data_IF_907759681465
#
_entry.id   IF_907759681465
#
_cell.length_a   1.000
_cell.length_b   1.000
_cell.length_c   1.000
_cell.angle_alpha   90.00
_cell.angle_beta   90.00
_cell.angle_gamma   90.00
#
_symmetry.space_group_name_H-M   'P 1'
#
loop_
_entity.id
_entity.type
_entity.pdbx_description
1 polymer ?
#
# COMPACT_ATOMS: atom_id res chain seq x y z
N UNK A 1 -1.14 28.37 5.26
CA UNK A 1 -2.10 28.44 4.78
C UNK A 1 -3.22 28.95 5.36
N UNK A 2 -3.48 30.32 4.53
CA UNK A 2 -5.59 30.73 5.09
C UNK A 2 -6.36 29.44 4.80
N UNK A 3 -7.46 29.71 5.80
CA UNK A 3 -8.45 28.44 6.01
C UNK A 3 -9.09 28.46 4.11
N UNK A 4 -9.33 30.03 3.71
CA UNK A 4 -10.21 30.01 2.15
C UNK A 4 -9.29 29.14 1.18
N UNK A 5 -7.80 29.31 1.12
CA UNK A 5 -6.94 28.57 0.05
C UNK A 5 -6.84 27.05 0.16
N UNK A 6 -7.13 26.80 1.40
CA UNK A 6 -7.16 25.20 1.76
C UNK A 6 -8.58 24.33 1.10
N UNK A 7 -9.34 24.89 1.52
CA UNK A 7 -10.81 24.72 1.56
C UNK A 7 -11.03 24.59 0.23
N UNK A 8 -10.39 25.64 -0.90
CA UNK A 8 -10.67 25.10 -2.02
C UNK A 8 -9.80 24.36 -2.92
N UNK A 9 -8.69 24.17 -2.32
CA UNK A 9 -7.50 23.02 -2.84
C UNK A 9 -8.09 21.80 -2.59
N UNK A 10 -8.76 21.79 -1.36
CA UNK A 10 -9.24 19.98 -1.22
C UNK A 10 -8.64 19.51 -0.11
N UNK A 11 -8.04 20.55 0.75
CA UNK A 11 -6.11 20.12 1.77
C UNK A 11 -6.92 20.16 2.97
N UNK A 12 -7.21 18.94 3.35
CA UNK A 12 -7.12 18.64 5.00
C UNK A 12 -6.04 19.04 5.92
N UNK A 13 -6.49 19.99 6.27
CA UNK A 13 -5.10 20.62 7.25
C UNK A 13 -4.50 19.76 8.26
N UNK A 14 -5.44 18.52 8.78
CA UNK A 14 -5.12 17.44 10.23
C UNK A 14 -4.09 16.34 9.42
N UNK A 15 -4.65 16.44 7.98
CA UNK A 15 -3.43 15.51 7.27
C UNK A 15 -2.19 15.41 6.58
N UNK A 16 -1.43 15.93 7.99
CA UNK A 16 0.29 16.42 7.47
C UNK A 16 1.03 15.35 6.43
N UNK A 17 1.50 15.48 5.35
CA UNK A 17 2.59 14.50 4.84
C UNK A 17 3.67 14.41 5.64
N UNK A 18 4.19 13.14 5.85
CA UNK A 18 5.54 13.01 6.81
C UNK A 18 6.40 12.05 5.59
N UNK A 19 7.73 12.38 5.00
CA UNK A 19 8.95 11.99 4.55
C UNK A 19 9.95 11.38 5.46
N UNK A 20 10.52 10.30 4.84
CA UNK A 20 11.38 9.78 5.30
C UNK A 20 12.56 10.65 4.68
N UNK A 21 13.49 11.05 5.91
CA UNK A 21 15.12 11.68 5.46
C UNK A 21 16.13 10.68 5.95
N UNK A 22 17.41 10.96 5.59
CA UNK A 22 18.37 10.40 5.85
C UNK A 22 18.44 8.63 6.52
N UNK A 23 17.81 7.87 5.41
CA UNK A 23 17.48 6.49 5.77
C UNK A 23 19.05 6.01 5.24
N UNK A 24 19.05 4.89 6.97
CA UNK A 24 20.51 4.75 6.79
C UNK A 24 20.62 3.46 7.66
N UNK A 25 21.34 2.30 7.11
CA UNK A 25 21.78 1.13 8.09
C UNK A 25 22.16 1.86 9.50
N UNK A 26 22.18 1.08 10.69
CA UNK A 26 22.92 1.35 11.76
C UNK A 26 24.10 0.90 11.92
N UNK A 27 25.42 1.95 11.82
CA UNK A 27 26.51 1.84 11.74
C UNK A 27 26.93 1.95 10.22
N UNK A 28 26.23 2.47 9.82
CA UNK A 28 26.48 3.05 8.45
C UNK A 28 26.42 2.37 6.80
N UNK A 29 26.77 1.12 7.10
CA UNK A 29 26.56 0.48 5.74
C UNK A 29 26.10 -1.44 6.80
N UNK A 30 25.41 -2.00 5.07
CA UNK A 30 24.87 -3.30 5.93
C UNK A 30 25.97 -4.19 6.35
N UNK A 31 25.76 -4.79 7.17
CA UNK A 31 26.88 -5.86 8.15
C UNK A 31 27.49 -5.18 9.08
N UNK A 32 27.50 -3.71 9.39
CA UNK A 32 28.02 -3.49 10.52
C UNK A 32 27.31 -2.63 11.58
N UNK A 33 26.08 -3.20 11.45
CA UNK A 33 25.37 -3.18 13.02
C UNK A 33 26.11 -3.48 14.13
N UNK A 34 25.55 -3.22 15.16
CA UNK A 34 26.48 -3.28 16.81
C UNK A 34 25.49 -3.03 17.93
N UNK A 35 25.64 -3.34 18.46
CA UNK A 35 24.89 -3.38 19.90
C UNK A 35 24.84 -1.86 19.92
N UNK A 36 26.24 -1.52 20.26
CA UNK A 36 26.65 0.27 20.96
C UNK A 36 26.30 0.99 19.95
N UNK A 37 26.32 0.65 18.45
CA UNK A 37 25.42 1.12 17.11
C UNK A 37 23.63 1.59 17.40
N UNK A 38 23.08 0.80 17.76
CA UNK A 38 21.90 0.17 18.20
C UNK A 38 21.32 1.12 19.18
N UNK A 39 22.46 1.02 20.04
CA UNK A 39 22.37 1.81 21.48
C UNK A 39 22.10 3.73 21.59
N UNK A 40 23.06 4.23 20.72
CA UNK A 40 23.42 5.30 20.46
C UNK A 40 21.90 5.42 19.48
N UNK A 41 21.55 4.94 18.41
CA UNK A 41 20.80 5.30 17.62
C UNK A 41 19.31 5.26 18.36
N UNK A 42 19.18 4.80 19.08
CA UNK A 42 17.79 4.16 19.89
C UNK A 42 17.49 5.67 21.21
N UNK A 43 18.35 6.63 20.85
CA UNK A 43 18.47 8.00 21.89
C UNK A 43 17.68 9.24 20.62
N UNK A 44 17.58 8.80 19.56
CA UNK A 44 17.33 9.52 18.43
C UNK A 44 15.24 8.93 17.97
N UNK A 45 15.11 7.49 18.38
CA UNK A 45 14.15 7.38 18.47
C UNK A 45 14.29 5.61 18.47
N UNK A 46 12.39 4.97 18.29
CA UNK A 46 12.50 3.95 17.63
C UNK A 46 13.57 3.39 16.76
N UNK A 47 13.87 2.25 16.36
CA UNK A 47 14.46 1.40 15.35
C UNK A 47 13.63 0.44 14.54
N UNK A 48 13.76 0.60 13.57
CA UNK A 48 13.60 -1.08 12.88
C UNK A 48 14.11 -2.24 13.08
N UNK A 49 13.98 -3.07 13.27
CA UNK A 49 15.15 -4.24 13.22
C UNK A 49 14.53 -5.50 12.24
N UNK A 50 15.58 -6.26 11.76
CA UNK A 50 15.41 -7.49 11.19
C UNK A 50 15.66 -8.43 12.18
N UNK A 51 14.72 -9.59 11.99
CA UNK A 51 15.02 -10.84 13.30
C UNK A 51 14.31 -12.01 12.17
N UNK A 52 15.18 -13.18 13.03
CA UNK A 52 14.20 -14.26 12.89
C UNK A 52 12.99 -14.83 13.60
N UNK A 53 12.15 -15.48 12.81
CA UNK A 53 10.80 -15.81 13.57
C UNK A 53 9.49 -16.62 13.39
N UNK A 54 9.92 -17.64 12.39
CA UNK A 54 9.47 -18.66 12.46
C UNK A 54 9.87 -19.88 13.12
N UNK A 55 9.39 -20.26 13.94
CA UNK A 55 9.32 -20.87 14.67
C UNK A 55 8.54 -21.06 16.43
N UNK A 56 7.97 -21.97 16.83
CA UNK A 56 7.11 -22.24 17.58
C UNK A 56 7.56 -21.42 19.16
N UNK A 57 8.38 -20.95 19.37
CA UNK A 57 8.91 -20.11 20.88
C UNK A 57 8.23 -18.98 20.44
N UNK A 58 8.65 -18.62 19.33
CA UNK A 58 8.21 -16.73 19.31
C UNK A 58 7.07 -17.12 18.90
N UNK A 59 5.84 -17.73 18.03
CA UNK A 59 4.92 -17.62 17.99
C UNK A 59 4.15 -17.83 19.49
N UNK A 60 4.62 -18.37 20.67
CA UNK A 60 4.09 -18.74 21.64
C UNK A 60 4.40 -17.52 22.78
N UNK A 61 5.09 -16.83 22.73
CA UNK A 61 5.64 -16.08 23.69
C UNK A 61 4.93 -15.38 24.27
N UNK A 62 4.71 -15.26 25.54
CA UNK A 62 3.87 -14.73 26.67
C UNK A 62 4.41 -13.94 27.45
N UNK A 63 5.74 -14.13 28.19
CA UNK A 63 6.20 -13.05 28.59
C UNK A 63 7.71 -13.17 29.26
N UNK A 64 8.39 -12.98 29.80
CA UNK A 64 9.86 -12.84 30.60
C UNK A 64 11.18 -12.52 29.07
N UNK A 65 12.29 -12.58 30.15
CA UNK A 65 13.11 -11.89 28.83
C UNK A 65 13.87 -13.66 28.47
N UNK A 66 13.41 -13.10 26.97
CA UNK A 66 13.74 -14.39 25.79
C UNK A 66 15.25 -14.73 25.76
N UNK A 67 15.41 -16.07 26.04
CA UNK A 67 16.92 -16.34 26.26
C UNK A 67 17.55 -17.88 25.31
N UNK A 68 15.86 -18.10 24.46
CA UNK A 68 15.68 -19.95 23.74
C UNK A 68 17.11 -19.24 22.26
N UNK A 69 17.92 -19.92 22.88
CA UNK A 69 19.36 -19.69 21.49
C UNK A 69 19.00 -21.04 20.51
N UNK A 70 18.45 -20.65 19.33
CA UNK A 70 18.76 -21.01 18.45
C UNK A 70 19.83 -20.63 17.55
N UNK A 71 20.69 -21.40 17.59
CA UNK A 71 21.55 -21.44 16.88
C UNK A 71 22.17 -21.42 15.67
N UNK A 72 21.89 -19.89 15.16
CA UNK A 72 22.52 -19.08 13.91
C UNK A 72 21.20 -19.24 12.85
N UNK A 73 19.83 -18.99 13.15
CA UNK A 73 19.66 -19.05 11.77
C UNK A 73 20.02 -18.22 10.75
N UNK A 74 19.99 -18.30 9.11
CA UNK A 74 21.33 -18.39 8.07
C UNK A 74 20.35 -16.47 7.87
N UNK A 75 19.34 -16.48 8.00
CA UNK A 75 18.55 -15.39 7.92
C UNK A 75 17.47 -14.72 8.48
N UNK A 76 17.00 -13.47 8.76
CA UNK A 76 15.71 -12.87 9.23
C UNK A 76 14.43 -13.07 8.10
N UNK A 77 13.79 -13.14 8.72
CA UNK A 77 11.91 -13.34 8.10
C UNK A 77 11.82 -12.64 8.56
N UNK A 78 11.12 -11.27 9.65
CA UNK A 78 10.24 -10.60 10.07
C UNK A 78 11.10 -9.08 10.64
N UNK A 79 10.06 -8.09 10.36
CA UNK A 79 10.41 -7.13 11.05
C UNK A 79 9.72 -6.61 11.91
N UNK A 80 10.62 -5.74 13.11
CA UNK A 80 9.99 -5.19 14.05
C UNK A 80 10.62 -4.10 14.74
N UNK A 81 10.10 -3.59 15.92
CA UNK A 81 10.41 -2.19 16.24
C UNK A 81 11.06 -2.28 17.34
N UNK A 82 12.67 -1.86 17.76
CA UNK A 82 13.03 -1.93 18.73
C UNK A 82 12.55 -0.39 19.43
N UNK A 83 12.46 -0.36 20.67
CA UNK A 83 11.70 0.94 21.28
C UNK A 83 12.33 0.74 22.57
N UNK A 84 13.34 0.32 22.77
CA UNK A 84 14.49 0.48 24.28
C UNK A 84 15.14 -0.70 24.35
N UNK A 85 15.73 -0.56 25.51
CA UNK A 85 17.12 -1.89 25.88
C UNK A 85 16.59 -1.23 27.75
N UNK A 86 17.17 -2.35 28.32
CA UNK A 86 17.23 -2.24 30.07
C UNK A 86 18.54 -3.47 30.50
N UNK A 87 18.09 -3.41 31.75
CA UNK A 87 18.66 -4.87 32.02
C UNK A 87 17.56 -5.37 33.74
N UNK A 88 18.08 -6.70 34.05
CA UNK A 88 17.18 -7.05 35.01
C UNK A 88 18.19 -7.43 36.29
N UNK A 89 18.52 -7.37 37.37
CA UNK A 89 19.33 -7.87 37.76
C UNK A 89 18.78 -8.98 39.26
N UNK A 90 19.16 -10.12 39.36
CA UNK A 90 18.92 -11.49 40.43
C UNK A 90 20.20 -11.64 41.02
N UNK A 91 19.69 -12.47 42.32
CA UNK A 91 20.80 -13.39 42.79
C UNK A 91 20.87 -14.55 42.26
N UNK A 92 21.57 -15.57 42.38
CA UNK A 92 21.82 -16.76 42.12
C UNK A 92 21.78 -17.44 43.57
N UNK A 93 20.57 -18.07 43.10
CA UNK A 93 20.24 -18.69 44.67
C UNK A 93 21.05 -19.97 45.23
N UNK A 94 21.62 -20.17 44.38
CA UNK A 94 22.89 -21.26 45.15
C UNK A 94 24.26 -20.34 45.58
N UNK A 95 24.35 -19.96 44.59
CA UNK A 95 26.21 -18.95 44.60
C UNK A 95 25.77 -17.80 45.63
N UNK A 96 24.52 -16.92 45.72
CA UNK A 96 24.47 -15.44 46.04
C UNK A 96 24.92 -14.71 45.39
N UNK A 97 25.27 -14.93 43.91
CA UNK A 97 26.28 -14.30 42.90
C UNK A 97 25.48 -13.25 42.59
N UNK A 98 25.69 -11.51 41.93
CA UNK A 98 24.27 -10.74 41.38
C UNK A 98 24.69 -11.48 40.37
N UNK A 99 23.97 -11.54 38.97
CA UNK A 99 23.26 -11.43 37.70
C UNK A 99 22.84 -10.52 37.37
N UNK A 100 23.54 -9.62 36.03
CA UNK A 100 23.09 -8.73 35.52
C UNK A 100 22.63 -9.09 33.84
N UNK A 101 20.87 -9.10 33.93
CA UNK A 101 20.61 -9.97 32.56
C UNK A 101 20.62 -8.69 31.51
N UNK A 102 20.96 -8.15 30.18
CA UNK A 102 20.89 -6.94 29.31
C UNK A 102 20.02 -7.55 28.47
N UNK A 103 18.60 -6.71 28.41
CA UNK A 103 17.90 -6.77 27.42
C UNK A 103 17.45 -6.01 26.37
N UNK A 104 17.09 -6.36 25.03
CA UNK A 104 15.93 -5.49 24.37
C UNK A 104 14.95 -5.62 24.43
N UNK A 105 13.80 -4.43 24.19
CA UNK A 105 12.79 -4.18 24.41
C UNK A 105 12.41 -4.10 22.90
N UNK A 106 11.65 -4.73 22.18
CA UNK A 106 10.99 -4.95 20.57
C UNK A 106 9.59 -4.38 20.88
N UNK A 107 8.63 -4.29 20.14
CA UNK A 107 7.19 -3.77 19.58
C UNK A 107 6.98 -4.54 18.28
N UNK A 108 6.14 -5.90 18.56
CA UNK A 108 5.49 -6.35 17.49
C UNK A 108 4.32 -5.97 16.86
N UNK A 109 4.09 -6.26 15.47
CA UNK A 109 2.57 -6.14 14.63
C UNK A 109 1.78 -7.12 15.45
N UNK A 110 1.91 -8.04 15.83
CA UNK A 110 0.43 -8.98 16.45
C UNK A 110 -0.53 -8.55 17.16
N UNK A 111 -0.75 -7.27 17.50
CA UNK A 111 -1.56 -7.17 18.20
C UNK A 111 -1.21 -7.09 19.66
N UNK A 112 -1.88 -6.74 20.75
CA UNK A 112 -2.25 -6.52 22.22
C UNK A 112 -1.74 -7.57 22.99
N UNK A 113 -2.60 -8.62 22.46
CA UNK A 113 -2.66 -10.40 22.52
C UNK A 113 -1.83 -11.06 22.81
N UNK A 114 -0.32 -10.56 22.31
CA UNK A 114 1.00 -11.33 21.95
C UNK A 114 1.94 -10.86 22.69
N UNK A 115 2.67 -12.17 23.35
CA UNK A 115 3.79 -11.13 24.42
C UNK A 115 3.54 -10.60 25.72
N UNK A 116 4.07 -9.39 25.97
CA UNK A 116 4.08 -8.69 27.11
C UNK A 116 2.88 -7.20 26.24
N UNK A 117 1.83 -7.03 26.37
CA UNK A 117 1.35 -6.58 25.80
C UNK A 117 1.72 -5.89 23.85
N UNK A 118 1.85 -6.51 23.34
CA UNK A 118 2.58 -6.57 22.27
C UNK A 118 4.24 -6.01 22.04
N UNK A 119 4.44 -6.54 22.99
CA UNK A 119 6.08 -6.56 23.23
C UNK A 119 6.64 -7.72 23.12
N UNK A 120 8.19 -7.61 23.36
CA UNK A 120 8.81 -9.23 23.64
C UNK A 120 10.18 -8.08 24.36
N UNK A 121 10.84 -9.11 25.39
CA UNK A 121 12.46 -8.59 26.07
C UNK A 121 13.16 -9.70 24.96
N UNK A 122 13.91 -9.51 24.17
CA UNK A 122 15.55 -10.56 24.50
C UNK A 122 16.72 -10.38 24.73
N UNK A 123 17.44 -11.24 25.36
CA UNK A 123 18.55 -10.97 25.25
C UNK A 123 19.33 -10.02 24.25
N UNK A 124 20.14 -9.30 25.19
CA UNK A 124 20.92 -8.10 24.38
C UNK A 124 22.39 -8.48 24.09
N UNK A 125 23.22 -8.34 23.02
CA UNK A 125 24.58 -8.40 23.43
C UNK A 125 24.99 -10.36 22.70
N UNK A 126 23.89 -11.05 22.18
CA UNK A 126 23.88 -12.49 21.74
C UNK A 126 23.86 -12.07 20.13
N UNK A 127 23.80 -11.05 19.49
CA UNK A 127 22.89 -11.17 18.42
C UNK A 127 21.98 -12.10 18.08
N UNK A 128 21.04 -12.31 19.32
CA UNK A 128 19.94 -12.94 19.34
C UNK A 128 19.00 -12.95 17.91
N UNK A 129 18.46 -13.88 17.90
CA UNK A 129 17.53 -14.10 16.80
C UNK A 129 17.60 -12.99 15.32
N UNK A 130 19.58 -12.70 15.29
CA UNK A 130 19.73 -11.85 13.66
C UNK A 130 19.66 -10.40 14.58
N UNK A 131 19.11 -9.83 15.81
CA UNK A 131 18.38 -9.05 15.99
C UNK A 131 19.52 -7.40 16.24
N UNK A 132 20.81 -8.16 15.94
CA UNK A 132 22.20 -6.99 15.48
C UNK A 132 22.36 -7.01 14.25
N UNK A 133 22.13 -7.92 13.49
CA UNK A 133 22.60 -8.02 12.46
C UNK A 133 22.42 -7.04 11.49
N UNK A 134 21.12 -6.44 10.94
CA UNK A 134 20.50 -5.54 10.41
C UNK A 134 19.36 -4.83 10.96
N UNK A 135 19.88 -3.51 10.89
CA UNK A 135 18.70 -2.48 11.78
C UNK A 135 18.80 -1.11 10.41
N UNK A 136 17.64 -0.16 10.60
CA UNK A 136 17.75 0.81 9.82
C UNK A 136 16.72 1.91 10.46
N UNK A 137 17.13 2.90 10.21
CA UNK A 137 16.44 4.31 10.63
C UNK A 137 16.43 5.20 9.89
N UNK A 138 15.14 5.88 9.79
CA UNK A 138 14.76 7.53 9.32
C UNK A 138 14.53 8.55 9.73
N UNK A 139 14.85 9.43 9.37
CA UNK A 139 14.68 10.73 9.86
C UNK A 139 12.71 11.30 9.93
N UNK A 140 12.06 11.51 10.31
CA UNK A 140 11.00 11.99 10.26
C UNK A 140 10.73 13.52 9.38
N UNK A 141 10.88 14.00 8.29
CA UNK A 141 10.79 15.24 7.96
C UNK A 141 9.01 15.51 7.81
N UNK A 142 8.56 16.74 8.50
CA UNK A 142 7.13 16.89 7.75
C UNK A 142 7.56 18.34 6.96
N UNK A 143 7.17 18.42 5.62
CA UNK A 143 7.38 19.30 4.62
C UNK A 143 5.82 20.61 5.39
N UNK A 144 6.46 21.70 5.52
CA UNK A 144 5.46 22.70 6.19
C UNK A 144 4.86 23.22 4.76
N UNK A 145 3.32 22.95 5.00
CA UNK A 145 2.40 23.66 3.82
C UNK A 145 2.42 22.77 3.25
N UNK A 146 2.63 21.17 2.95
CA UNK A 146 2.37 20.06 2.11
C UNK A 146 0.99 18.89 3.04
N UNK A 147 0.23 18.80 2.25
CA UNK A 147 -0.85 17.90 2.71
C UNK A 147 -1.33 16.68 1.58
N UNK A 148 -1.67 15.97 2.28
CA UNK A 148 -2.35 15.13 1.52
C UNK A 148 -3.42 15.42 0.65
N UNK A 149 -3.80 15.12 -0.21
CA UNK A 149 -5.22 15.73 -1.09
C UNK A 149 -6.44 14.72 -0.33
N UNK A 150 -7.55 15.30 0.04
CA UNK A 150 -8.64 14.51 0.08
C UNK A 150 -8.89 13.43 -0.75
N UNK A 151 -8.48 12.53 -0.45
CA UNK A 151 -9.07 11.05 -1.33
C UNK A 151 -10.58 11.17 -1.42
N UNK A 152 -11.31 11.43 -0.77
CA UNK A 152 -12.73 11.39 -1.11
C UNK A 152 -13.04 12.41 -2.61
N UNK A 153 -12.34 13.90 -2.25
CA UNK A 153 -12.74 14.36 -3.68
C UNK A 153 -12.17 14.35 -4.40
N UNK A 154 -10.84 13.44 -4.37
CA UNK A 154 -9.96 13.15 -6.03
C UNK A 154 -11.20 11.80 -6.49
N UNK A 155 -11.69 11.09 -5.35
CA UNK A 155 -12.75 9.76 -6.30
C UNK A 155 -13.99 9.91 -6.56
N UNK A 156 -14.19 11.55 -6.04
CA UNK A 156 -15.11 12.26 -6.59
C UNK A 156 -15.21 12.34 -7.92
N UNK A 157 -14.65 13.43 -8.19
CA UNK A 157 -14.21 14.09 -9.62
C UNK A 157 -14.04 12.88 -10.23
N UNK A 158 -13.27 11.70 -10.08
CA UNK A 158 -12.78 10.64 -10.93
C UNK A 158 -14.21 10.18 -11.20
N UNK A 159 -15.25 9.86 -10.49
CA UNK A 159 -16.41 9.44 -10.61
C UNK A 159 -17.39 9.93 -11.33
N UNK A 160 -17.46 11.55 -11.85
CA UNK A 160 -18.26 12.55 -11.81
C UNK A 160 -17.91 12.60 -13.44
N UNK A 161 -15.67 12.18 -13.65
CA UNK A 161 -15.47 12.40 -15.50
C UNK A 161 -16.19 10.96 -15.78
N UNK A 162 -15.97 9.68 -15.29
CA UNK A 162 -16.05 8.75 -16.11
C UNK A 162 -17.71 8.17 -15.34
N UNK A 163 -18.14 8.87 -15.04
CA UNK A 163 -19.81 9.02 -15.20
C UNK A 163 -20.56 9.88 -16.81
N UNK A 164 -19.60 11.05 -16.88
CA UNK A 164 -19.72 11.69 -18.17
C UNK A 164 -19.36 11.49 -19.31
N UNK A 165 -18.25 10.69 -19.02
CA UNK A 165 -17.38 9.69 -20.62
C UNK A 165 -18.65 8.57 -20.69
N UNK A 166 -19.40 7.71 -20.00
CA UNK A 166 -20.49 6.95 -19.76
C UNK A 166 -21.75 7.38 -20.67
N UNK A 167 -22.11 8.72 -20.14
CA UNK A 167 -23.30 9.39 -20.61
C UNK A 167 -22.87 9.75 -22.18
N UNK A 168 -21.91 10.45 -22.14
CA UNK A 168 -21.74 10.99 -24.17
C UNK A 168 -21.26 9.46 -25.08
N UNK A 169 -20.97 8.36 -24.48
CA UNK A 169 -20.68 7.49 -25.25
C UNK A 169 -22.02 6.60 -25.86
N UNK A 170 -23.17 6.75 -24.39
CA UNK A 170 -24.49 6.23 -24.83
C UNK A 170 -25.13 7.38 -25.76
N UNK A 171 -25.35 8.36 -25.83
CA UNK A 171 -25.58 9.27 -26.29
C UNK A 171 -25.37 9.09 -27.83
N UNK A 172 -24.00 9.32 -28.32
CA UNK A 172 -23.33 8.78 -29.40
C UNK A 172 -24.24 7.81 -29.81
N UNK A 173 -24.14 6.74 -29.11
CA UNK A 173 -24.33 5.70 -29.73
C UNK A 173 -26.49 5.44 -29.96
N UNK A 174 -26.82 6.22 -29.46
CA UNK A 174 -28.26 6.32 -29.33
C UNK A 174 -28.64 7.50 -30.97
N UNK A 175 -27.60 8.41 -31.19
CA UNK A 175 -27.77 9.12 -32.15
C UNK A 175 -27.37 8.33 -33.54
N UNK A 176 -26.31 7.42 -32.92
CA UNK A 176 -26.19 6.62 -34.47
C UNK A 176 -26.94 5.74 -34.91
N UNK A 177 -27.67 4.82 -33.92
CA UNK A 177 -28.63 3.90 -34.03
C UNK A 177 -30.06 4.34 -34.86
N UNK A 178 -30.12 5.77 -33.93
CA UNK A 178 -31.41 6.79 -34.75
C UNK A 178 -31.36 7.39 -36.01
N UNK A 179 -29.66 7.66 -36.44
CA UNK A 179 -29.21 8.16 -38.12
C UNK A 179 -29.36 6.78 -39.12
N UNK A 180 -29.20 5.95 -38.97
CA UNK A 180 -29.07 4.36 -39.40
C UNK A 180 -30.56 4.13 -39.59
N UNK A 181 -31.57 3.98 -38.31
CA UNK A 181 -32.73 3.53 -38.41
C UNK A 181 -33.29 4.56 -39.64
N UNK A 182 -33.62 5.62 -39.04
CA UNK A 182 -34.46 7.16 -40.24
C UNK A 182 -33.90 6.85 -41.75
N UNK A 183 -32.22 6.46 -41.62
CA UNK A 183 -31.74 6.16 -43.10
C UNK A 183 -32.20 5.03 -44.13
N UNK A 184 -32.49 3.91 -43.15
CA UNK A 184 -33.05 2.91 -43.92
C UNK A 184 -35.13 3.14 -43.84
N UNK A 185 -35.64 3.78 -42.88
CA UNK A 185 -36.78 3.89 -43.56
C UNK A 185 -36.80 5.40 -45.04
N UNK A 186 -36.32 6.13 -44.98
CA UNK A 186 -36.24 6.92 -45.89
C UNK A 186 -35.98 5.89 -47.21
N UNK A 187 -34.97 5.02 -47.08
CA UNK A 187 -34.76 4.20 -48.11
C UNK A 187 -35.80 3.65 -48.40
N UNK A 188 -36.90 3.12 -47.47
CA UNK A 188 -37.84 1.97 -47.57
C UNK A 188 -39.01 2.98 -48.56
N UNK A 189 -38.72 4.51 -47.93
CA UNK A 189 -39.72 5.18 -48.73
C UNK A 189 -39.61 5.53 -50.08
N UNK A 190 -38.28 6.04 -50.21
CA UNK A 190 -38.38 6.50 -51.62
C UNK A 190 -38.22 5.41 -52.49
N UNK A 191 -37.89 3.61 -51.97
CA UNK A 191 -38.51 2.56 -53.01
C UNK A 191 -39.85 2.46 -53.33
N UNK A 192 -40.82 2.91 -52.23
CA UNK A 192 -42.33 2.79 -52.50
C UNK A 192 -42.69 3.84 -53.39
N UNK A 193 -42.18 4.85 -53.30
CA UNK A 193 -42.17 6.02 -54.12
C UNK A 193 -42.17 5.98 -55.45
N UNK A 194 -40.88 5.84 -55.67
CA UNK A 194 -40.68 5.31 -57.29
C UNK A 194 -40.80 4.02 -58.05
N UNK A 195 -41.77 3.58 -57.30
CA UNK A 195 -41.83 2.71 -58.15
C UNK A 195 -41.19 1.45 -58.81
N UNK A 196 -39.70 1.31 -57.95
CA UNK A 196 -38.84 0.57 -58.61
C UNK A 196 -39.18 -0.76 -58.47
N UNK A 197 -39.32 -1.58 -59.26
CA UNK A 197 -39.29 -3.51 -59.44
C UNK A 197 -37.83 -3.27 -59.62
N UNK A 198 -37.68 -4.60 -59.47
CA UNK A 198 -36.46 -5.29 -59.57
C UNK A 198 -36.68 -6.36 -60.52
N UNK A 199 -36.27 -6.18 -62.00
CA UNK A 199 -37.12 -7.28 -62.90
C UNK A 199 -35.97 -7.98 -63.08
N UNK A 200 -36.10 -8.96 -62.20
CA UNK A 200 -35.08 -10.37 -61.94
C UNK A 200 -35.73 -11.12 -63.62
N UNK A 201 -34.69 -11.39 -64.62
CA UNK A 201 -35.05 -12.25 -65.71
C UNK A 201 -35.01 -13.42 -65.06
N UNK A 202 -36.22 -14.48 -66.06
CA UNK A 202 -36.25 -15.96 -65.56
C UNK A 202 -34.59 -16.83 -66.01
N UNK A 203 -33.36 -15.84 -66.83
CA UNK A 203 -32.45 -16.61 -66.94
C UNK A 203 -31.42 -16.05 -66.13
N UNK A 204 -31.53 -15.17 -65.08
CA UNK A 204 -30.41 -14.92 -64.06
C UNK A 204 -29.74 -13.73 -64.17
N UNK A 205 -29.69 -13.36 -65.33
CA UNK A 205 -29.26 -11.44 -65.54
C UNK A 205 -30.23 -10.34 -64.62
N UNK A 206 -29.17 -9.75 -64.31
CA UNK A 206 -29.11 -8.41 -63.42
C UNK A 206 -29.38 -7.27 -65.06
N UNK A 207 -30.55 -6.73 -65.27
CA UNK A 207 -30.64 -5.80 -65.81
C UNK A 207 -30.78 -4.45 -64.92
N UNK A 208 -30.41 -3.38 -65.15
CA UNK A 208 -30.76 -2.48 -64.58
C UNK A 208 -31.77 -1.48 -65.00
N UNK A 209 -32.79 -1.61 -63.61
CA UNK A 209 -34.15 -1.31 -63.97
C UNK A 209 -34.49 -0.03 -64.42
N UNK A 210 -35.62 0.18 -65.53
CA UNK A 210 -35.44 1.66 -66.05
C UNK A 210 -37.12 1.69 -65.61
N UNK A 211 -36.72 3.87 -65.34
CA UNK A 211 -37.84 4.33 -65.10
C UNK A 211 -39.11 4.28 -65.75
N UNK A 212 -39.97 4.09 -65.53
CA UNK A 212 -41.34 4.26 -65.97
C UNK A 212 -42.08 5.76 -65.45
N UNK A 213 -41.81 7.26 -65.94
CA UNK A 213 -42.47 8.21 -66.15
C UNK A 213 -44.13 8.43 -66.16
N UNK A 214 -44.53 8.25 -65.17
CA UNK A 214 -46.22 8.43 -65.20
C UNK A 214 -46.66 9.47 -66.74
#
# INVERSE_FOLDING_TARGET
CSTKLCSEAGIDKDRHTFYAQNIRYVGGFYGNCSEEAMIRELQQGPIEVSIYSDFNEFNNYKGGLFDYDYTHPQHSDHIVVLVGYGYDEFRNPITGEKITQLFWKIKNSFGREWGENGFMRLIRGKNLLNIESEAEVADPYIIPGLYWPDDSKVKKKERSIITAVILLSVLAFVLLVSTVILGVYACKQIKTKTGYKSVVSSDGTYQAGQFESS
#
